data_IF_155042672293
#
_entry.id   IF_155042672293
#
_cell.length_a   1.000
_cell.length_b   1.000
_cell.length_c   1.000
_cell.angle_alpha   90.00
_cell.angle_beta   90.00
_cell.angle_gamma   90.00
#
_symmetry.space_group_name_H-M   'P 1'
#
loop_
_entity.id
_entity.type
_entity.pdbx_description
1 polymer ?
#
# COMPACT_ATOMS: atom_id res chain seq x y z
N UNK A 1 8.82 -6.29 -0.01
CA UNK A 1 7.98 -5.52 0.94
C UNK A 1 6.87 -5.48 0.10
N UNK A 2 5.12 -4.81 0.80
CA UNK A 2 4.05 -4.36 -0.30
C UNK A 2 3.34 -3.51 0.46
N UNK A 3 3.00 -2.62 0.04
CA UNK A 3 1.98 -1.52 0.80
C UNK A 3 0.99 -1.92 -0.04
N UNK A 4 -0.11 -2.53 0.59
CA UNK A 4 -1.61 -2.68 0.70
C UNK A 4 -2.82 -1.19 1.07
N UNK A 5 -3.47 -1.41 0.36
CA UNK A 5 -4.83 -0.53 0.35
C UNK A 5 -5.91 -1.57 0.09
N UNK A 6 -7.12 -1.22 1.12
CA UNK A 6 -8.30 -2.02 1.03
C UNK A 6 -9.27 -1.03 1.66
N UNK A 7 -10.49 -0.81 1.33
CA UNK A 7 -11.65 -0.84 1.76
C UNK A 7 -12.66 -1.83 2.02
N UNK A 8 -13.96 -0.80 2.94
CA UNK A 8 -15.11 -2.08 2.84
C UNK A 8 -15.63 -1.97 1.62
N UNK A 9 -16.26 -3.16 1.30
CA UNK A 9 -17.21 -3.59 0.19
C UNK A 9 -18.44 -2.64 0.35
N UNK A 10 -18.91 -1.88 -0.71
CA UNK A 10 -20.23 -0.96 -0.72
C UNK A 10 -20.45 -1.22 -2.25
N UNK A 11 -21.80 -0.93 -2.13
CA UNK A 11 -22.48 -0.73 -3.59
C UNK A 11 -22.14 0.46 -3.85
N UNK A 12 -21.89 0.63 -5.60
CA UNK A 12 -21.75 1.84 -6.46
C UNK A 12 -22.64 2.30 -7.24
N UNK A 13 -23.66 3.41 -7.34
CA UNK A 13 -24.88 3.58 -7.49
C UNK A 13 -24.95 3.80 -9.45
N UNK A 14 -23.43 4.11 -9.10
CA UNK A 14 -23.04 4.97 -10.76
C UNK A 14 -22.61 3.43 -11.82
N UNK A 15 -21.94 2.40 -11.04
CA UNK A 15 -21.98 1.21 -11.87
C UNK A 15 -22.71 0.47 -11.47
N UNK A 16 -24.15 0.36 -10.79
CA UNK A 16 -25.03 -0.54 -10.72
C UNK A 16 -24.77 -1.98 -10.22
N UNK A 17 -23.56 -1.81 -9.51
CA UNK A 17 -22.88 -3.17 -8.81
C UNK A 17 -22.11 -2.81 -7.79
N UNK A 18 -22.17 -4.01 -6.58
CA UNK A 18 -21.07 -4.34 -5.64
C UNK A 18 -19.49 -3.61 -5.88
N UNK A 19 -18.66 -2.97 -5.63
CA UNK A 19 -17.20 -2.45 -5.20
C UNK A 19 -16.92 -3.32 -4.26
N UNK A 20 -16.04 -3.99 -4.68
CA UNK A 20 -14.98 -5.15 -3.59
C UNK A 20 -14.39 -4.34 -2.42
N UNK A 21 -14.49 -3.57 -2.34
CA UNK A 21 -13.45 -2.34 -1.87
C UNK A 21 -11.70 -2.40 -1.67
N UNK A 22 -11.48 -3.52 -3.13
CA UNK A 22 -9.94 -3.64 -3.26
C UNK A 22 -9.63 -2.29 -3.72
N UNK A 23 -8.23 -1.79 -3.34
CA UNK A 23 -7.85 -0.36 -3.78
C UNK A 23 -6.51 -1.01 -4.39
N UNK A 24 -5.54 -1.41 -4.15
CA UNK A 24 -4.40 -1.85 -4.38
C UNK A 24 -3.13 -2.32 -3.86
N UNK A 25 -2.08 -2.94 -4.19
CA UNK A 25 -1.00 -3.94 -3.62
C UNK A 25 0.37 -2.88 -4.58
N UNK A 26 1.15 -2.73 -4.17
CA UNK A 26 1.99 -2.19 -4.69
C UNK A 26 3.62 -2.62 -3.97
N UNK A 27 4.71 -3.28 -4.35
CA UNK A 27 5.82 -3.45 -4.24
C UNK A 27 6.37 -2.52 -3.76
N UNK A 28 7.23 -2.84 -2.58
CA UNK A 28 8.03 -1.65 -2.08
C UNK A 28 9.56 -1.94 -2.90
N UNK A 29 9.72 -1.96 -3.84
CA UNK A 29 10.97 -2.13 -5.09
C UNK A 29 11.57 -0.99 -5.36
N UNK A 30 13.03 -0.84 -5.48
CA UNK A 30 14.23 -0.32 -6.29
C UNK A 30 14.26 -0.64 -7.18
N UNK A 31 14.91 0.31 -8.60
CA UNK A 31 15.52 -0.60 -10.13
C UNK A 31 16.72 -0.17 -9.11
N UNK A 32 17.69 -0.88 -9.91
CA UNK A 32 19.24 -1.19 -9.50
C UNK A 32 19.44 -1.77 -11.35
N UNK A 33 21.02 -1.33 -11.46
CA UNK A 33 21.97 -1.65 -12.12
C UNK A 33 22.80 -3.14 -11.65
N UNK A 34 22.94 -4.09 -12.42
CA UNK A 34 22.98 -5.31 -12.16
C UNK A 34 24.84 -5.26 -12.01
N UNK A 35 25.53 -5.42 -10.95
CA UNK A 35 26.86 -5.97 -11.29
C UNK A 35 27.30 -6.38 -11.78
N UNK A 36 26.91 -7.90 -11.39
CA UNK A 36 27.48 -8.59 -11.66
C UNK A 36 26.52 -9.27 -12.92
N UNK A 37 27.16 -10.38 -13.68
CA UNK A 37 26.20 -11.64 -14.56
C UNK A 37 26.01 -12.44 -13.59
N UNK A 38 24.85 -13.13 -14.09
CA UNK A 38 24.28 -14.26 -13.10
C UNK A 38 23.44 -15.22 -14.31
N UNK A 39 23.21 -16.32 -14.05
CA UNK A 39 22.14 -16.95 -15.09
C UNK A 39 20.47 -16.12 -15.45
N UNK A 40 20.53 -15.76 -14.25
CA UNK A 40 19.25 -14.79 -14.43
C UNK A 40 19.35 -13.26 -15.27
N UNK A 41 20.32 -12.69 -15.11
CA UNK A 41 20.58 -11.35 -15.23
C UNK A 41 21.71 -10.74 -16.20
N UNK A 42 21.97 -10.18 -16.77
CA UNK A 42 23.53 -9.87 -17.68
C UNK A 42 23.61 -8.46 -16.51
N UNK A 43 25.42 -8.27 -16.67
CA UNK A 43 25.89 -7.31 -16.06
C UNK A 43 25.41 -5.80 -16.88
N UNK A 44 24.97 -4.87 -15.81
CA UNK A 44 24.69 -3.54 -16.62
C UNK A 44 22.90 -3.34 -16.63
N UNK A 45 22.20 -4.56 -17.07
CA UNK A 45 20.98 -4.72 -16.93
C UNK A 45 19.98 -3.60 -15.68
N UNK A 46 19.22 -3.41 -16.31
CA UNK A 46 18.47 -2.58 -14.92
C UNK A 46 17.28 -3.77 -14.57
N UNK A 47 18.03 -4.31 -13.04
CA UNK A 47 16.33 -4.99 -12.35
C UNK A 47 16.10 -4.37 -11.53
N UNK A 48 14.81 -5.45 -10.84
CA UNK A 48 13.68 -4.79 -9.69
C UNK A 48 14.67 -5.33 -8.57
N UNK A 49 14.60 -4.65 -7.38
CA UNK A 49 14.78 -5.33 -6.16
C UNK A 49 13.92 -4.75 -4.93
N UNK A 50 13.66 -5.79 -4.02
CA UNK A 50 12.94 -4.99 -2.72
C UNK A 50 14.23 -4.22 -2.48
N UNK A 51 12.87 -2.88 -1.58
CA UNK A 51 14.02 -2.28 -0.59
C UNK A 51 13.98 -2.74 1.04
N UNK A 52 14.72 -2.99 1.74
CA UNK A 52 15.10 -4.04 2.76
C UNK A 52 14.53 -2.98 3.82
N UNK A 53 14.98 -1.53 4.09
CA UNK A 53 14.28 -0.81 4.93
C UNK A 53 13.73 0.55 4.35
N UNK A 54 12.60 0.70 4.22
CA UNK A 54 11.26 1.96 3.59
C UNK A 54 11.68 3.18 5.12
N UNK A 55 12.19 3.94 4.12
CA UNK A 55 12.04 5.78 5.02
C UNK A 55 10.77 6.40 4.94
N UNK A 56 10.99 7.74 5.71
CA UNK A 56 9.30 8.17 5.41
C UNK A 56 8.86 8.91 4.18
N UNK A 57 10.17 9.11 3.58
CA UNK A 57 9.85 9.85 2.09
C UNK A 57 9.50 8.71 1.22
N UNK A 58 10.24 7.52 1.17
CA UNK A 58 9.78 6.28 0.03
C UNK A 58 8.37 6.29 0.57
N UNK A 59 8.22 5.98 1.74
CA UNK A 59 6.40 5.90 2.47
C UNK A 59 5.73 6.37 1.50
N UNK A 60 6.02 8.61 2.19
CA UNK A 60 5.06 9.36 1.35
C UNK A 60 5.17 8.97 -0.07
N UNK A 61 6.22 8.65 -0.47
CA UNK A 61 6.21 8.84 -2.27
C UNK A 61 5.01 7.78 -2.65
N UNK A 62 4.85 6.77 -1.79
CA UNK A 62 3.88 5.72 -2.47
C UNK A 62 2.72 6.25 -2.31
N UNK A 63 2.59 7.16 -1.12
CA UNK A 63 1.11 7.61 -0.81
C UNK A 63 0.50 8.59 -1.77
N UNK A 64 1.39 9.18 -2.65
CA UNK A 64 1.13 10.54 -3.14
C UNK A 64 1.16 9.99 -4.64
N UNK A 65 2.07 8.87 -5.42
CA UNK A 65 2.20 8.50 -6.45
C UNK A 65 0.98 6.87 -6.91
N UNK A 66 0.72 6.34 -5.62
CA UNK A 66 -0.07 5.39 -5.66
C UNK A 66 -1.36 4.85 -4.74
N UNK A 67 -1.22 5.35 -3.76
CA UNK A 67 -2.46 5.36 -2.72
C UNK A 67 -3.50 6.39 -2.70
N UNK A 68 -3.86 7.26 -3.26
CA UNK A 68 -4.58 8.20 -2.99
C UNK A 68 -4.94 8.53 -4.41
N UNK A 69 -4.31 8.62 -5.97
CA UNK A 69 -4.84 8.48 -7.14
C UNK A 69 -5.63 6.96 -7.12
N UNK A 70 -4.97 5.81 -6.80
CA UNK A 70 -5.94 4.61 -6.79
C UNK A 70 -7.18 4.75 -5.89
N UNK A 71 -7.54 5.37 -5.04
CA UNK A 71 -8.59 5.74 -4.09
C UNK A 71 -9.41 7.37 -5.16
N UNK A 72 -9.10 7.93 -5.64
CA UNK A 72 -9.79 8.67 -6.37
C UNK A 72 -10.20 7.73 -7.61
N UNK A 73 -9.44 6.96 -8.67
CA UNK A 73 -9.99 6.05 -9.18
C UNK A 73 -10.76 4.95 -8.87
N UNK A 74 -10.56 4.37 -7.89
CA UNK A 74 -11.74 2.84 -7.68
C UNK A 74 -12.83 3.47 -7.17
N UNK A 75 -12.57 4.66 -5.83
CA UNK A 75 -14.01 4.37 -5.11
C UNK A 75 -15.03 5.29 -5.88
N UNK A 76 -15.92 4.60 -5.87
CA UNK A 76 -17.60 5.24 -6.05
C UNK A 76 -17.67 6.86 -5.66
N UNK A 77 -18.03 7.70 -7.01
CA UNK A 77 -17.80 8.76 -7.26
C UNK A 77 -18.73 9.84 -5.96
N UNK A 78 -19.83 9.23 -5.55
CA UNK A 78 -20.52 9.69 -4.64
C UNK A 78 -20.41 9.97 -3.21
N UNK A 79 -19.35 9.38 -3.23
CA UNK A 79 -18.54 9.08 -1.74
C UNK A 79 -17.22 10.12 -1.79
N UNK A 80 -17.24 10.80 -2.47
CA UNK A 80 -15.93 12.05 -3.02
C UNK A 80 -16.33 13.19 -1.89
N UNK A 81 -17.53 13.23 -1.72
CA UNK A 81 -17.97 14.41 -0.72
C UNK A 81 -17.80 13.59 1.03
N UNK A 82 -17.79 12.63 1.26
CA UNK A 82 -17.33 11.69 2.53
C UNK A 82 -15.89 11.83 2.95
N UNK A 83 -15.65 11.75 4.31
CA UNK A 83 -14.18 12.22 4.86
C UNK A 83 -13.55 10.46 4.58
N UNK A 84 -12.80 10.48 3.79
CA UNK A 84 -11.83 9.16 3.58
C UNK A 84 -10.78 9.33 4.19
N UNK A 85 -10.53 8.51 5.30
CA UNK A 85 -10.01 7.72 6.36
C UNK A 85 -8.66 6.84 5.59
N UNK A 86 -7.34 7.24 5.43
CA UNK A 86 -6.10 6.15 5.02
C UNK A 86 -6.18 5.80 6.45
N UNK A 87 -6.21 4.63 7.03
CA UNK A 87 -5.32 4.18 8.56
C UNK A 87 -4.05 4.05 7.92
N UNK A 88 -3.00 4.04 9.13
CA UNK A 88 -2.03 3.97 9.16
C UNK A 88 -1.44 3.55 10.76
N UNK A 89 -0.52 2.23 10.56
CA UNK A 89 -0.23 1.91 11.90
C UNK A 89 1.37 3.21 12.43
N UNK A 90 1.88 3.29 14.02
CA UNK A 90 2.37 3.98 14.65
C UNK A 90 3.92 3.69 13.66
N UNK A 91 4.50 2.72 12.58
CA UNK A 91 5.71 2.52 12.49
C UNK A 91 6.57 3.78 12.19
N UNK A 92 7.92 3.62 12.44
CA UNK A 92 8.61 4.68 12.34
C UNK A 92 8.33 5.35 10.54
N UNK A 93 8.36 5.15 9.91
CA UNK A 93 8.31 5.36 8.41
C UNK A 93 6.80 5.91 8.37
N UNK A 94 5.99 6.04 9.10
CA UNK A 94 4.65 6.66 8.77
C UNK A 94 4.70 8.12 9.24
N UNK A 95 4.03 8.64 8.33
CA UNK A 95 4.21 10.27 8.09
C UNK A 95 2.59 10.49 9.44
N UNK A 96 3.15 12.28 9.22
CA UNK A 96 1.74 12.70 10.30
C UNK A 96 0.57 12.91 9.42
N UNK A 97 -0.49 12.46 10.33
CA UNK A 97 -1.67 13.21 9.78
C UNK A 97 -2.16 14.43 8.90
N UNK A 98 -1.24 15.23 9.56
CA UNK A 98 -0.97 16.76 9.06
C UNK A 98 0.20 17.19 8.49
N UNK A 99 0.42 16.20 7.43
CA UNK A 99 1.51 16.52 6.28
C UNK A 99 1.07 16.68 5.78
N UNK A 100 1.76 17.91 5.19
CA UNK A 100 1.13 18.86 4.17
C UNK A 100 0.72 18.24 2.55
N UNK A 101 1.62 17.81 2.05
CA UNK A 101 1.57 17.15 0.78
C UNK A 101 0.50 15.97 0.85
N UNK A 102 0.34 14.97 1.26
CA UNK A 102 -0.42 14.46 1.81
C UNK A 102 -1.91 14.88 2.05
N UNK A 103 -2.39 16.17 2.73
CA UNK A 103 -3.33 16.92 2.79
C UNK A 103 -3.73 17.64 1.41
N UNK A 104 -2.58 18.33 0.40
CA UNK A 104 -3.16 18.59 -0.56
C UNK A 104 -3.53 17.76 -1.88
N UNK A 105 -2.74 16.78 -1.57
CA UNK A 105 -3.14 15.74 -2.86
C UNK A 105 -4.47 14.98 -2.41
N UNK A 106 -4.91 14.88 -1.36
CA UNK A 106 -5.81 14.39 -0.67
C UNK A 106 -7.23 15.05 -0.82
N UNK A 107 -7.21 16.21 -0.96
CA UNK A 107 -8.08 17.32 -1.02
C UNK A 107 -8.48 18.12 -2.77
N UNK A 108 -7.02 17.55 -3.44
CA UNK A 108 -7.49 18.18 -4.75
C UNK A 108 -8.39 17.65 -5.28
N UNK A 109 -8.97 18.36 -5.99
CA UNK A 109 -10.44 18.42 -7.33
C UNK A 109 -11.74 18.30 -6.38
N UNK A 110 -11.79 18.53 -4.84
CA UNK A 110 -12.83 18.34 -4.27
C UNK A 110 -12.86 17.08 -3.51
N UNK A 111 -11.99 16.30 -3.33
CA UNK A 111 -11.87 15.13 -2.39
C UNK A 111 -11.41 15.28 -1.06
N UNK A 112 -11.73 14.12 -0.58
CA UNK A 112 -11.55 14.75 0.89
C UNK A 112 -10.95 13.39 2.03
N UNK A 113 -9.78 13.37 1.50
CA UNK A 113 -8.80 12.31 1.87
C UNK A 113 -7.58 12.55 2.92
N UNK A 114 -7.60 12.21 4.16
CA UNK A 114 -6.80 12.57 5.03
C UNK A 114 -6.24 11.10 5.71
N UNK A 115 -4.69 11.12 6.25
CA UNK A 115 -3.87 9.98 6.78
C UNK A 115 -5.27 10.35 8.55
N UNK A 116 -4.99 8.73 9.28
CA UNK A 116 -5.07 8.60 10.71
C UNK A 116 -4.33 7.62 11.16
N UNK A 117 -4.26 7.53 12.21
CA UNK A 117 -3.40 7.08 13.00
C UNK A 117 -4.54 5.56 13.29
N UNK A 118 -3.91 4.26 13.37
CA UNK A 118 -4.48 3.09 14.52
C UNK A 118 -4.39 3.23 15.76
N UNK A 119 -4.66 3.11 17.11
CA UNK A 119 -4.44 2.68 18.96
C UNK A 119 -2.76 2.26 18.30
N UNK A 120 -2.09 2.77 18.91
CA UNK A 120 -0.88 1.95 19.61
C UNK A 120 -1.47 0.24 20.11
N UNK A 121 0.09 -0.51 19.40
CA UNK A 121 -0.23 -1.66 19.70
C UNK A 121 -1.59 -2.53 19.74
N UNK A 122 -2.47 -1.87 18.31
CA UNK A 122 -3.94 -2.11 18.28
C UNK A 122 -3.51 -3.43 16.94
N UNK A 123 -3.33 -4.14 16.56
CA UNK A 123 -3.30 -4.60 15.23
C UNK A 123 -4.46 -5.53 14.99
N UNK A 124 -5.52 -5.26 15.97
CA UNK A 124 -6.94 -5.77 15.84
C UNK A 124 -7.70 -5.01 15.08
N UNK A 125 -7.08 -3.56 15.01
CA UNK A 125 -7.91 -2.74 14.69
C UNK A 125 -7.03 -2.58 12.83
N UNK A 126 -6.54 -3.39 12.94
CA UNK A 126 -6.48 -2.95 10.98
C UNK A 126 -6.67 -3.97 10.15
N UNK A 127 -7.65 -3.78 9.13
CA UNK A 127 -8.08 -4.77 8.00
C UNK A 127 -6.93 -5.47 7.82
N UNK A 128 -5.81 -4.56 7.06
CA UNK A 128 -4.63 -5.60 6.33
C UNK A 128 -4.43 -6.92 7.56
N UNK A 129 -3.72 -6.75 8.66
CA UNK A 129 -3.31 -7.67 9.54
C UNK A 129 -4.21 -8.70 9.87
N UNK A 130 -5.33 -8.45 10.02
CA UNK A 130 -6.35 -9.53 10.53
C UNK A 130 -6.92 -10.20 9.22
N UNK A 131 -6.84 -9.87 8.40
CA UNK A 131 -7.28 -10.32 6.42
C UNK A 131 -6.33 -10.83 5.84
N UNK A 132 -5.84 -9.49 5.02
CA UNK A 132 -4.80 -9.88 3.95
C UNK A 132 -3.70 -10.13 4.65
N UNK A 133 -2.60 -10.19 5.46
CA UNK A 133 -1.81 -10.12 5.44
C UNK A 133 -1.74 -11.68 6.26
N UNK A 134 -3.19 -11.83 7.11
CA UNK A 134 -2.96 -13.23 7.84
C UNK A 134 -3.25 -14.33 6.54
N UNK A 135 -3.97 -13.90 5.95
CA UNK A 135 -4.26 -15.08 4.85
C UNK A 135 -3.29 -14.88 3.90
N UNK A 136 -2.22 -14.13 3.60
CA UNK A 136 -1.37 -14.64 2.80
C UNK A 136 -0.12 -15.29 3.36
N UNK A 137 0.23 -15.28 4.54
CA UNK A 137 0.76 -15.68 5.92
C UNK A 137 0.58 -17.41 5.39
N UNK A 138 -0.99 -17.68 5.60
CA UNK A 138 -1.64 -18.98 5.86
C UNK A 138 -0.71 -19.86 4.29
N UNK A 139 -1.68 -19.20 3.63
CA UNK A 139 -0.93 -19.52 2.09
C UNK A 139 0.27 -19.84 2.11
N UNK A 140 1.48 -18.82 2.26
CA UNK A 140 2.40 -19.16 2.51
C UNK A 140 3.16 -20.17 3.21
N UNK A 141 2.29 -20.39 4.84
CA UNK A 141 2.47 -21.40 5.08
C UNK A 141 2.50 -23.09 4.32
N UNK A 142 1.32 -22.90 3.65
CA UNK A 142 1.24 -24.59 3.07
C UNK A 142 2.54 -24.65 1.56
N UNK A 143 2.78 -23.77 1.46
CA UNK A 143 3.71 -23.91 0.33
C UNK A 143 5.33 -24.44 0.84
N UNK A 144 5.62 -25.67 0.51
CA UNK A 144 6.83 -26.11 0.78
C UNK A 144 7.79 -24.81 0.38
N UNK A 145 8.77 -24.80 0.90
CA UNK A 145 9.71 -23.34 1.01
C UNK A 145 10.84 -24.31 0.31
N UNK A 146 11.27 -24.46 -0.81
CA UNK A 146 12.60 -25.21 -1.34
C UNK A 146 13.76 -23.76 -1.54
N UNK A 147 14.53 -24.00 -0.72
CA UNK A 147 16.20 -23.04 -1.18
C UNK A 147 16.29 -21.89 -0.79
N UNK A 148 15.86 -21.68 0.96
CA UNK A 148 16.41 -20.41 2.04
C UNK A 148 17.85 -20.69 1.93
N UNK A 149 18.90 -20.56 1.41
CA UNK A 149 20.09 -20.40 1.96
C UNK A 149 20.13 -18.68 3.27
N UNK A 150 20.40 -19.37 3.99
CA UNK A 150 20.67 -18.26 5.45
C UNK A 150 21.75 -17.57 4.75
N UNK A 151 21.38 -16.42 4.98
CA UNK A 151 22.30 -15.35 4.87
C UNK A 151 23.46 -15.24 5.57
#
# INVERSE_FOLDING_TARGET
MFLAAVARPRWDPHRKKEWDGKVGLWPLTEKYKALRRSKYRTRGEECIRNIDSINQEDYKSYLLDHVIPAIKLKRPRREKQNVILIQQDNATPHISPSDPDDLAAGTADGWNIRLSYQPANSPDTNTLDLGLFASLQALQLQQPVYGIQPA
#
